data_IF_545106250774
#
_entry.id   IF_545106250774
#
_cell.length_a   1.000
_cell.length_b   1.000
_cell.length_c   1.000
_cell.angle_alpha   90.00
_cell.angle_beta   90.00
_cell.angle_gamma   90.00
#
_symmetry.space_group_name_H-M   'P 1'
#
loop_
_entity.id
_entity.type
_entity.pdbx_description
1 polymer ?
#
# COMPACT_ATOMS: atom_id res chain seq x y z
N UNK A 1 -7.32 -29.66 0.71
CA UNK A 1 -6.09 -28.59 0.96
C UNK A 1 -6.31 -28.94 2.44
N UNK A 2 -4.52 -28.39 2.67
CA UNK A 2 -4.07 -28.24 3.86
C UNK A 2 -4.02 -26.63 4.50
N UNK A 3 -4.41 -26.87 5.70
CA UNK A 3 -5.05 -25.47 6.01
C UNK A 3 -3.34 -24.40 6.30
N UNK A 4 -3.18 -23.09 5.82
CA UNK A 4 -2.51 -22.06 6.36
C UNK A 4 -1.51 -22.70 7.96
N UNK A 5 -2.10 -23.01 9.02
CA UNK A 5 -1.56 -23.51 10.26
C UNK A 5 -1.08 -24.89 9.95
N UNK A 6 -1.62 -25.61 9.18
CA UNK A 6 -0.55 -26.87 9.08
C UNK A 6 0.62 -26.60 8.30
N UNK A 7 0.74 -26.07 7.28
CA UNK A 7 1.88 -26.06 6.32
C UNK A 7 2.79 -24.70 7.29
N UNK A 8 2.26 -23.83 7.85
CA UNK A 8 2.56 -22.76 8.10
C UNK A 8 2.56 -22.62 10.26
N UNK A 9 3.08 -23.69 10.45
CA UNK A 9 2.83 -23.67 12.32
C UNK A 9 3.43 -22.34 13.33
N UNK A 10 4.18 -22.18 12.90
CA UNK A 10 5.02 -20.92 13.50
C UNK A 10 4.40 -19.40 13.08
N UNK A 11 4.03 -18.75 13.84
CA UNK A 11 3.74 -17.21 13.88
C UNK A 11 4.86 -16.49 14.81
N UNK A 12 5.24 -15.23 13.58
CA UNK A 12 5.46 -14.23 14.51
C UNK A 12 4.80 -12.97 14.30
N UNK A 13 4.98 -12.13 15.31
CA UNK A 13 4.17 -10.61 15.50
C UNK A 13 4.45 -9.81 15.40
N UNK A 14 4.13 -8.78 14.70
CA UNK A 14 4.89 -7.32 14.59
C UNK A 14 3.82 -6.03 14.75
N UNK A 15 3.11 -6.04 15.70
CA UNK A 15 1.73 -5.48 16.18
C UNK A 15 1.79 -3.93 16.06
N UNK A 16 2.56 -3.10 16.10
CA UNK A 16 3.33 -1.70 16.13
C UNK A 16 3.46 -1.12 14.40
N UNK A 17 3.36 -2.35 13.60
CA UNK A 17 4.26 -2.15 12.35
C UNK A 17 3.64 -1.72 11.72
N UNK A 18 3.75 -0.47 10.95
CA UNK A 18 2.70 0.68 10.01
C UNK A 18 1.50 0.85 10.19
N UNK A 19 1.45 0.96 11.85
CA UNK A 19 0.01 1.31 12.47
C UNK A 19 -0.83 0.34 12.16
N UNK A 20 -1.00 -1.19 11.72
CA UNK A 20 -2.02 -2.11 11.58
C UNK A 20 -0.81 -3.59 12.09
N UNK A 21 -0.05 -3.28 12.12
CA UNK A 21 0.44 -4.85 12.38
C UNK A 21 0.50 -5.48 10.98
N UNK A 22 1.22 -6.47 11.58
CA UNK A 22 2.26 -7.28 10.37
C UNK A 22 2.55 -8.70 11.34
N UNK A 23 1.86 -9.55 10.24
CA UNK A 23 2.06 -11.22 10.69
C UNK A 23 2.97 -11.76 9.90
N UNK A 24 3.90 -13.13 10.66
CA UNK A 24 4.66 -13.50 9.62
C UNK A 24 4.57 -15.05 9.80
N UNK A 25 4.08 -15.94 9.22
CA UNK A 25 3.75 -16.94 9.29
C UNK A 25 4.94 -18.18 8.62
N UNK A 26 5.19 -19.41 9.26
CA UNK A 26 6.53 -19.94 8.80
C UNK A 26 6.50 -21.50 9.08
N UNK A 27 7.31 -21.69 8.32
CA UNK A 27 7.56 -23.56 8.49
C UNK A 27 8.23 -24.18 9.69
N UNK A 28 9.09 -23.25 9.76
CA UNK A 28 10.17 -23.31 11.05
C UNK A 28 10.25 -22.20 11.73
N UNK A 29 10.03 -22.18 13.02
CA UNK A 29 10.93 -20.94 13.65
C UNK A 29 11.54 -19.82 13.48
N UNK A 30 11.31 -18.69 13.89
CA UNK A 30 12.30 -17.71 12.97
C UNK A 30 13.76 -17.79 14.37
N UNK A 31 14.69 -17.82 14.41
CA UNK A 31 16.07 -17.13 15.50
C UNK A 31 15.49 -16.06 15.99
N UNK A 32 16.28 -15.88 17.12
CA UNK A 32 15.94 -14.42 17.59
C UNK A 32 16.15 -13.58 17.26
N UNK A 33 17.61 -13.65 16.74
CA UNK A 33 18.37 -12.78 15.72
C UNK A 33 17.83 -12.30 14.72
N UNK A 34 16.94 -13.24 14.14
CA UNK A 34 15.88 -12.37 12.66
C UNK A 34 14.98 -11.98 12.97
N UNK A 35 14.51 -12.34 14.15
CA UNK A 35 13.00 -12.06 14.55
C UNK A 35 13.92 -10.26 14.58
N UNK A 36 14.45 -10.00 15.85
CA UNK A 36 14.88 -8.63 16.41
C UNK A 36 15.62 -7.78 15.08
N UNK A 37 16.21 -8.52 13.55
CA UNK A 37 16.67 -7.89 12.98
C UNK A 37 15.49 -7.20 11.76
N UNK A 38 14.05 -8.09 12.11
CA UNK A 38 12.85 -7.50 11.22
C UNK A 38 12.46 -6.47 11.91
N UNK A 39 12.31 -6.31 13.12
CA UNK A 39 11.65 -5.51 14.43
C UNK A 39 12.48 -3.74 14.11
N UNK A 40 14.19 -4.10 14.06
CA UNK A 40 14.92 -3.21 13.67
C UNK A 40 14.60 -2.43 12.16
N UNK A 41 14.27 -3.24 11.19
CA UNK A 41 13.67 -3.04 9.88
C UNK A 41 12.59 -2.16 9.53
N UNK A 42 11.68 -2.95 10.27
CA UNK A 42 10.72 -2.15 11.12
C UNK A 42 10.59 -0.54 10.94
N UNK A 43 11.38 -0.52 12.42
CA UNK A 43 11.44 0.30 13.16
C UNK A 43 12.15 1.59 11.89
N UNK A 44 13.71 1.34 11.43
CA UNK A 44 13.97 1.95 10.33
C UNK A 44 13.18 2.24 9.07
N UNK A 45 12.42 1.61 8.58
CA UNK A 45 11.33 2.02 7.51
C UNK A 45 10.52 3.38 8.06
N UNK A 46 10.02 2.73 9.25
CA UNK A 46 9.28 4.25 9.87
C UNK A 46 10.00 5.37 9.91
N UNK A 47 11.02 5.46 10.75
CA UNK A 47 11.91 6.09 10.81
C UNK A 47 12.60 6.91 9.38
N UNK A 48 11.98 6.92 8.51
CA UNK A 48 12.23 7.18 6.98
C UNK A 48 11.24 7.83 6.28
N UNK A 49 10.24 7.06 5.99
CA UNK A 49 8.77 7.15 5.30
C UNK A 49 7.45 7.05 5.69
N UNK A 50 7.55 7.49 7.53
CA UNK A 50 6.32 7.53 7.99
C UNK A 50 5.74 9.18 8.31
N UNK A 51 5.24 9.90 7.74
CA UNK A 51 4.48 11.02 7.59
C UNK A 51 4.14 11.54 9.26
N UNK A 52 3.22 10.43 9.92
CA UNK A 52 3.48 10.19 10.87
C UNK A 52 4.19 10.46 12.16
N UNK A 53 5.46 10.53 12.02
CA UNK A 53 6.63 10.93 12.91
C UNK A 53 7.08 12.16 11.79
N UNK A 54 7.09 13.44 13.08
CA UNK A 54 7.69 14.83 12.60
C UNK A 54 9.57 14.34 12.12
N UNK A 55 10.31 13.77 12.95
CA UNK A 55 11.45 13.83 13.18
C UNK A 55 12.03 12.32 11.96
N UNK A 56 10.59 11.61 11.32
CA UNK A 56 11.41 10.87 9.94
C UNK A 56 11.91 11.83 8.83
N UNK A 57 12.49 11.57 7.75
CA UNK A 57 13.21 12.17 6.88
C UNK A 57 11.85 12.98 5.77
N UNK A 58 10.77 12.48 5.73
CA UNK A 58 9.71 12.46 5.10
C UNK A 58 8.67 13.74 6.33
N UNK A 59 8.89 13.72 7.33
CA UNK A 59 8.42 14.34 8.34
C UNK A 59 8.84 15.91 8.26
N UNK A 60 10.87 15.35 8.21
CA UNK A 60 11.42 16.92 7.68
C UNK A 60 10.92 17.52 6.72
N UNK A 61 10.39 17.09 5.51
CA UNK A 61 10.45 17.39 4.32
C UNK A 61 9.28 18.09 4.49
N UNK A 62 7.82 17.84 4.89
CA UNK A 62 6.90 18.53 5.56
C UNK A 62 7.32 20.20 5.77
N UNK A 63 7.93 20.25 6.84
CA UNK A 63 8.38 21.26 7.43
C UNK A 63 9.44 21.86 6.87
N UNK A 64 10.19 21.79 5.99
CA UNK A 64 11.08 22.36 5.37
C UNK A 64 10.58 23.94 4.67
N UNK A 65 10.46 24.86 4.79
CA UNK A 65 9.54 26.15 4.10
C UNK A 65 10.61 26.46 3.02
N UNK A 66 11.96 26.20 2.97
CA UNK A 66 12.50 26.73 1.83
C UNK A 66 12.96 25.46 1.03
N UNK A 67 12.16 24.67 1.00
CA UNK A 67 12.83 23.03 0.99
C UNK A 67 14.66 22.49 1.29
N UNK A 68 14.98 21.51 0.44
CA UNK A 68 16.29 21.28 1.02
C UNK A 68 16.56 19.76 0.13
N UNK A 69 17.78 19.20 0.62
CA UNK A 69 17.96 18.25 0.04
C UNK A 69 18.03 16.80 1.05
N UNK A 70 17.45 16.01 0.83
CA UNK A 70 16.98 15.02 1.64
C UNK A 70 17.79 13.78 1.04
N UNK A 71 18.32 12.57 1.53
CA UNK A 71 19.39 11.44 1.72
C UNK A 71 18.52 10.72 2.07
N UNK A 72 18.02 9.66 1.30
CA UNK A 72 16.91 8.44 1.70
C UNK A 72 18.25 7.27 1.88
N UNK A 73 17.92 5.97 2.65
CA UNK A 73 18.45 4.94 2.71
C UNK A 73 18.51 4.11 1.25
N UNK A 74 19.96 3.85 0.45
CA UNK A 74 19.95 3.01 -0.62
C UNK A 74 18.21 2.41 -1.04
N UNK A 75 17.85 1.08 0.10
CA UNK A 75 16.74 0.42 -0.68
C UNK A 75 15.43 1.52 -0.62
N UNK A 76 15.40 2.71 -0.87
CA UNK A 76 14.42 3.54 -1.47
C UNK A 76 14.45 3.63 -2.57
N UNK A 77 15.58 3.15 -3.48
CA UNK A 77 15.71 3.84 -4.63
C UNK A 77 14.03 2.98 -5.39
N UNK A 78 14.04 1.34 -4.98
CA UNK A 78 12.89 0.81 -6.22
C UNK A 78 11.51 1.17 -5.40
N UNK A 79 11.25 2.09 -4.56
CA UNK A 79 9.98 2.66 -4.14
C UNK A 79 9.69 3.37 -5.23
N UNK A 80 10.99 4.66 -5.32
CA UNK A 80 11.06 5.58 -5.64
C UNK A 80 10.77 5.45 -7.46
N UNK A 81 11.18 4.81 -7.80
CA UNK A 81 11.14 4.37 -9.10
C UNK A 81 9.48 3.33 -9.91
N UNK A 82 9.79 2.74 -8.39
CA UNK A 82 7.85 2.18 -8.39
C UNK A 82 6.68 3.64 -8.81
N UNK A 83 7.27 4.54 -8.10
CA UNK A 83 6.08 5.69 -8.06
C UNK A 83 6.61 6.63 -9.34
N UNK A 84 7.20 6.62 -9.92
CA UNK A 84 7.95 6.88 -10.94
C UNK A 84 6.73 6.40 -12.33
N UNK A 85 6.61 5.12 -12.14
CA UNK A 85 6.13 4.22 -13.46
C UNK A 85 4.90 4.12 -12.91
N UNK A 86 4.44 4.36 -11.50
CA UNK A 86 2.48 4.45 -11.24
C UNK A 86 1.91 5.87 -11.15
N UNK A 87 2.96 6.79 -11.12
CA UNK A 87 2.69 8.49 -11.60
C UNK A 87 2.35 8.44 -13.43
N UNK A 88 3.14 7.93 -13.74
CA UNK A 88 3.22 8.20 -15.11
C UNK A 88 2.04 6.74 -15.57
N UNK A 89 1.68 5.84 -15.23
CA UNK A 89 0.87 4.77 -15.67
C UNK A 89 -0.14 5.48 -15.07
N UNK A 90 -0.86 6.37 -14.55
CA UNK A 90 -1.70 7.00 -13.85
C UNK A 90 -2.33 8.08 -14.25
N UNK A 91 -1.72 8.48 -15.21
CA UNK A 91 -1.24 10.05 -15.20
C UNK A 91 -1.21 10.89 -14.33
N UNK A 92 -0.99 10.69 -13.05
CA UNK A 92 -0.37 11.73 -12.18
C UNK A 92 -1.98 11.50 -10.76
N UNK A 93 -2.62 10.35 -10.64
CA UNK A 93 -3.74 10.04 -10.13
C UNK A 93 -3.48 9.15 -8.96
N UNK A 94 -2.42 8.71 -9.09
CA UNK A 94 -1.45 8.07 -8.02
C UNK A 94 -0.25 8.83 -7.66
N UNK A 95 -0.10 9.76 -6.85
CA UNK A 95 0.70 10.73 -6.82
C UNK A 95 1.82 10.74 -4.53
N UNK A 96 2.85 10.34 -4.42
CA UNK A 96 2.69 10.51 -2.95
C UNK A 96 2.82 11.74 -2.38
N UNK A 97 2.51 13.14 -3.28
CA UNK A 97 2.27 13.93 -2.62
C UNK A 97 0.66 14.48 -2.00
N UNK A 98 0.10 13.95 -2.54
CA UNK A 98 -1.31 13.47 -1.45
C UNK A 98 -1.27 13.34 -0.04
N UNK A 99 -0.06 13.23 0.09
CA UNK A 99 0.13 13.83 1.83
C UNK A 99 -0.62 15.18 2.15
N UNK A 100 -0.39 16.00 1.54
CA UNK A 100 -0.44 16.99 2.32
C UNK A 100 -2.70 17.12 2.02
N UNK A 101 -3.22 16.41 0.89
CA UNK A 101 -4.71 16.70 1.01
C UNK A 101 -4.85 15.86 2.20
N UNK A 102 -4.40 14.52 2.74
CA UNK A 102 -5.18 13.97 3.17
C UNK A 102 -4.79 14.64 4.84
N UNK A 103 -3.45 15.59 5.08
CA UNK A 103 -3.80 15.96 6.03
C UNK A 103 -4.58 16.97 6.44
N UNK A 104 -4.86 18.04 4.85
CA UNK A 104 -5.99 18.99 5.36
C UNK A 104 -7.21 18.26 5.60
N UNK A 105 -7.36 17.00 5.25
CA UNK A 105 -8.78 16.24 5.56
C UNK A 105 -8.66 15.80 6.63
N UNK A 106 -8.18 15.56 7.49
CA UNK A 106 -7.86 15.22 8.64
C UNK A 106 -7.33 13.49 9.02
N UNK A 107 -6.80 13.47 8.22
CA UNK A 107 -5.78 12.15 8.25
C UNK A 107 -4.74 11.94 8.81
N UNK A 108 -4.40 12.93 10.28
CA UNK A 108 -3.11 12.66 10.59
C UNK A 108 -3.53 11.53 12.03
N UNK A 109 -3.04 11.87 12.88
CA UNK A 109 -2.14 11.23 14.32
C UNK A 109 -3.70 10.89 14.92
N UNK A 110 -4.39 12.17 14.75
CA UNK A 110 -5.53 12.92 15.95
C UNK A 110 -6.76 12.81 15.40
N UNK A 111 -6.92 12.30 13.39
CA UNK A 111 -8.14 12.61 12.39
C UNK A 111 -8.91 13.92 12.96
N UNK A 112 -7.93 14.82 12.87
CA UNK A 112 -8.02 16.57 13.23
C UNK A 112 -8.42 17.16 12.41
N UNK A 113 -10.07 17.13 11.81
CA UNK A 113 -10.95 18.60 10.61
C UNK A 113 -10.16 19.55 11.30
N UNK A 114 -9.50 20.09 10.98
CA UNK A 114 -9.33 21.90 11.65
C UNK A 114 -9.59 22.84 10.10
N UNK A 115 -9.82 22.52 8.90
CA UNK A 115 -10.39 23.49 8.19
C UNK A 115 -11.49 22.86 7.54
N UNK A 116 -12.57 24.83 7.52
CA UNK A 116 -14.04 24.38 6.74
C UNK A 116 -13.45 24.61 5.42
N UNK A 117 -13.91 23.85 4.59
CA UNK A 117 -13.69 23.60 2.61
C UNK A 117 -12.93 22.84 2.23
N UNK A 118 -11.71 22.14 3.07
CA UNK A 118 -10.69 21.31 3.25
C UNK A 118 -10.78 20.54 1.57
N UNK A 119 -11.89 20.21 1.71
CA UNK A 119 -12.06 19.35 0.54
C UNK A 119 -12.37 20.48 -1.17
N UNK A 120 -12.17 21.47 -1.10
CA UNK A 120 -12.74 22.05 -2.17
C UNK A 120 -10.70 23.36 -2.38
N UNK A 121 -10.08 22.52 -2.30
CA UNK A 121 -8.40 22.64 -1.88
C UNK A 121 -7.39 21.99 -2.15
N UNK A 122 -7.72 20.58 -2.18
CA UNK A 122 -7.59 18.97 -2.51
C UNK A 122 -7.12 19.24 -3.93
N UNK A 123 -5.90 17.99 -4.02
CA UNK A 123 -5.92 17.95 -5.23
C UNK A 123 -4.75 18.36 -6.04
N UNK A 124 -3.71 17.90 -7.28
CA UNK A 124 -3.42 18.90 -7.92
C UNK A 124 -3.65 20.00 -8.78
N UNK A 125 -4.84 19.72 -9.37
CA UNK A 125 -5.83 20.95 -10.44
C UNK A 125 -5.97 22.14 -9.07
N UNK A 126 -5.75 22.00 -8.31
CA UNK A 126 -6.11 23.08 -7.00
C UNK A 126 -4.48 23.40 -6.94
N UNK A 127 -3.72 23.49 -6.93
CA UNK A 127 -2.09 23.85 -6.97
C UNK A 127 -1.30 23.25 -5.75
N UNK A 128 -1.66 21.70 -5.56
CA UNK A 128 -1.20 20.94 -4.40
C UNK A 128 0.59 20.66 -5.53
N UNK A 129 1.38 20.62 -4.62
CA UNK A 129 3.06 20.14 -5.20
C UNK A 129 2.50 19.02 -5.80
N UNK A 130 3.07 18.03 -6.61
CA UNK A 130 3.37 17.01 -7.40
C UNK A 130 4.69 16.81 -7.70
N UNK A 131 4.77 15.11 -8.01
CA UNK A 131 5.76 14.24 -7.46
C UNK A 131 7.13 14.95 -8.66
N UNK A 132 6.34 14.50 -9.82
CA UNK A 132 7.54 14.85 -11.04
C UNK A 132 7.56 16.14 -11.48
N UNK A 133 7.17 17.85 -10.58
CA UNK A 133 7.36 18.91 -10.99
C UNK A 133 7.62 19.67 -9.68
N UNK A 134 7.85 19.14 -8.58
CA UNK A 134 7.99 19.40 -6.79
C UNK A 134 9.32 19.00 -6.27
N UNK A 135 9.54 17.68 -6.74
CA UNK A 135 10.44 16.86 -6.73
C UNK A 135 11.61 16.53 -7.43
N UNK A 136 13.26 17.24 -7.29
CA UNK A 136 13.94 16.53 -7.90
C UNK A 136 14.33 15.35 -7.76
N UNK A 137 14.64 14.30 -8.75
CA UNK A 137 14.47 12.87 -7.89
C UNK A 137 16.42 12.57 -8.72
N UNK A 138 17.07 12.30 -7.94
CA UNK A 138 18.49 12.11 -7.95
C UNK A 138 19.31 10.43 -7.18
N UNK A 139 18.65 9.34 -7.39
CA UNK A 139 18.39 8.37 -7.23
C UNK A 139 17.68 8.36 -6.18
N UNK A 140 18.91 8.09 -4.68
CA UNK A 140 17.78 8.32 -3.39
C UNK A 140 17.98 9.61 -2.67
N UNK A 141 18.62 10.38 -3.73
CA UNK A 141 18.31 12.03 -2.81
C UNK A 141 17.16 12.58 -3.21
N UNK A 142 16.64 13.17 -2.87
CA UNK A 142 15.01 13.98 -2.99
C UNK A 142 15.28 15.69 -3.10
N UNK A 143 15.48 16.38 -3.76
CA UNK A 143 15.52 17.99 -4.09
C UNK A 143 14.49 18.34 -4.09
N UNK A 144 13.86 19.34 -3.35
CA UNK A 144 12.38 20.41 -2.87
C UNK A 144 12.76 22.00 -3.21
N UNK A 145 12.41 22.40 -3.51
CA UNK A 145 12.07 24.17 -2.87
C UNK A 145 11.33 24.42 -2.29
N UNK A 146 10.41 23.81 -1.67
CA UNK A 146 9.40 24.43 -0.52
C UNK A 146 9.32 23.54 0.11
N UNK A 147 8.30 23.43 1.05
CA UNK A 147 7.71 22.16 2.07
C UNK A 147 6.79 21.12 1.48
N UNK A 148 7.16 19.71 1.07
CA UNK A 148 6.23 18.67 0.80
C UNK A 148 6.12 17.61 1.41
N UNK A 149 4.81 17.52 1.48
CA UNK A 149 4.27 16.54 2.29
C UNK A 149 3.80 14.96 1.52
N UNK A 150 4.88 13.86 1.79
CA UNK A 150 4.61 12.73 1.09
C UNK A 150 3.92 11.62 2.03
N UNK A 151 3.33 10.46 1.29
CA UNK A 151 2.84 9.49 1.57
C UNK A 151 2.89 8.30 0.77
N UNK A 152 3.57 7.68 1.24
CA UNK A 152 3.98 6.25 0.79
C UNK A 152 2.89 5.31 0.81
N UNK A 153 1.81 5.42 1.44
CA UNK A 153 0.54 4.51 1.55
C UNK A 153 0.20 3.60 1.07
N UNK A 154 0.58 3.82 -0.53
CA UNK A 154 -0.39 3.30 -1.67
C UNK A 154 0.74 2.25 -1.89
N UNK A 155 1.97 2.48 -2.02
CA UNK A 155 2.97 1.00 -2.00
C UNK A 155 3.77 0.61 -0.64
N UNK A 156 3.47 1.15 -0.02
CA UNK A 156 4.47 1.17 1.14
C UNK A 156 4.35 -0.31 2.10
N UNK A 157 3.43 -0.60 2.12
CA UNK A 157 3.06 -1.64 2.95
C UNK A 157 3.34 -2.73 2.52
N UNK A 158 3.18 -2.99 1.41
CA UNK A 158 3.90 -4.21 -0.08
C UNK A 158 5.49 -3.95 0.06
N UNK A 159 5.72 -3.06 0.21
CA UNK A 159 7.21 -2.23 0.01
C UNK A 159 8.09 -3.00 1.12
N UNK A 160 7.63 -2.95 2.39
CA UNK A 160 8.00 -3.42 3.62
C UNK A 160 7.96 -4.87 3.53
N UNK A 161 6.90 -5.56 3.15
CA UNK A 161 6.91 -7.17 2.94
C UNK A 161 7.91 -7.50 1.89
N UNK A 162 8.11 -6.79 0.90
CA UNK A 162 9.30 -7.33 0.33
C UNK A 162 10.55 -7.06 0.41
N UNK A 163 10.69 -6.08 1.15
CA UNK A 163 12.04 -6.00 2.01
C UNK A 163 12.38 -6.98 3.26
N UNK A 164 11.03 -7.52 3.84
CA UNK A 164 11.55 -8.59 4.65
C UNK A 164 11.01 -9.92 4.21
N UNK A 165 10.89 -9.96 2.83
CA UNK A 165 10.68 -11.43 2.39
C UNK A 165 12.52 -11.29 2.01
N UNK A 166 13.29 -10.89 1.33
CA UNK A 166 14.31 -10.51 1.08
C UNK A 166 15.37 -11.16 2.34
N UNK A 167 15.17 -10.26 3.48
CA UNK A 167 15.98 -11.12 4.95
C UNK A 167 15.71 -12.29 4.81
N UNK A 168 14.51 -12.93 4.66
CA UNK A 168 14.25 -13.77 5.22
C UNK A 168 14.74 -15.10 4.03
N UNK A 169 15.09 -14.59 2.59
CA UNK A 169 15.80 -15.26 1.36
C UNK A 169 17.24 -15.32 1.70
N UNK A 170 17.75 -14.41 2.52
CA UNK A 170 18.87 -14.55 2.23
C UNK A 170 19.49 -15.05 4.21
N UNK A 171 18.48 -14.69 5.06
CA UNK A 171 18.77 -16.24 5.84
C UNK A 171 18.46 -17.44 5.97
N UNK A 172 17.72 -17.96 4.77
CA UNK A 172 17.14 -19.16 5.00
C UNK A 172 16.19 -19.06 3.66
N UNK A 173 16.88 -19.73 2.77
CA UNK A 173 16.21 -19.77 1.11
C UNK A 173 15.37 -20.78 0.64
N UNK A 174 15.17 -21.80 1.68
CA UNK A 174 14.27 -22.71 1.30
C UNK A 174 12.93 -22.59 2.68
N UNK A 175 12.98 -21.47 3.07
CA UNK A 175 11.83 -21.33 4.03
C UNK A 175 10.77 -21.26 3.39
N UNK A 176 9.28 -21.55 3.78
CA UNK A 176 8.28 -21.41 3.19
C UNK A 176 7.50 -20.37 4.74
N UNK A 177 6.68 -19.32 3.67
CA UNK A 177 6.34 -18.44 4.90
C UNK A 177 5.18 -17.88 4.07
N UNK A 178 4.31 -17.21 4.81
CA UNK A 178 3.54 -15.84 4.28
C UNK A 178 3.53 -14.88 5.29
N UNK A 179 3.87 -13.61 4.49
CA UNK A 179 3.72 -12.27 5.05
C UNK A 179 2.21 -11.45 4.92
N UNK A 180 1.72 -11.25 6.16
CA UNK A 180 0.62 -10.29 5.74
C UNK A 180 0.81 -8.99 7.03
N UNK A 181 0.76 -7.98 5.92
CA UNK A 181 0.68 -6.62 6.40
C UNK A 181 -0.64 -6.05 6.01
N UNK A 182 -1.55 -6.46 7.00
CA UNK A 182 -3.28 -5.96 7.38
C UNK A 182 -3.94 -6.15 5.35
N UNK A 183 -3.63 -7.09 5.13
CA UNK A 183 -4.55 -7.41 3.71
C UNK A 183 -3.44 -7.62 2.43
N UNK A 184 -2.10 -7.23 2.51
CA UNK A 184 -0.93 -7.03 1.47
C UNK A 184 -0.53 -8.42 1.89
N UNK A 185 -0.77 -9.37 1.38
CA UNK A 185 0.20 -10.86 1.13
C UNK A 185 1.24 -11.11 0.58
N UNK A 186 2.82 -11.60 1.38
CA UNK A 186 3.29 -11.98 0.14
C UNK A 186 3.61 -14.05 0.26
N UNK A 187 3.22 -14.58 -0.42
CA UNK A 187 2.89 -16.25 -0.23
C UNK A 187 4.15 -16.73 -0.81
N UNK A 188 4.77 -17.70 -0.24
CA UNK A 188 5.52 -18.36 -0.84
C UNK A 188 5.54 -19.82 0.18
N UNK A 189 4.50 -20.56 -0.37
CA UNK A 189 4.19 -22.24 -0.03
C UNK A 189 4.24 -22.96 -1.21
N UNK A 190 4.14 -24.31 -0.48
CA UNK A 190 4.21 -25.31 -1.27
C UNK A 190 3.26 -25.83 -2.24
N UNK A 191 1.85 -25.63 -1.31
CA UNK A 191 0.75 -25.99 -1.88
C UNK A 191 -0.05 -24.31 -1.87
N UNK A 192 -1.35 -24.28 -2.94
CA UNK A 192 -2.06 -22.71 -2.66
C UNK A 192 -2.34 -22.98 -1.14
N UNK A 193 -2.31 -21.69 -0.40
CA UNK A 193 -3.54 -21.43 0.94
C UNK A 193 -4.85 -20.24 0.25
N UNK A 194 -5.84 -20.80 0.54
CA UNK A 194 -7.08 -19.97 0.21
C UNK A 194 -7.19 -18.55 1.03
N UNK A 195 -7.44 -18.05 0.38
CA UNK A 195 -7.60 -16.28 0.70
C UNK A 195 -8.92 -15.72 0.54
N UNK A 196 -9.84 -15.44 1.30
CA UNK A 196 -11.24 -14.55 1.15
C UNK A 196 -11.12 -13.47 0.96
N UNK A 197 -12.12 -13.19 -0.08
CA UNK A 197 -12.28 -11.65 -1.19
C UNK A 197 -13.09 -10.88 0.27
N UNK A 198 -12.86 -10.31 1.15
CA UNK A 198 -13.43 -9.93 2.11
C UNK A 198 -14.30 -9.00 1.66
N UNK A 199 -15.58 -8.52 2.21
CA UNK A 199 -17.00 -7.93 1.56
C UNK A 199 -16.93 -6.22 2.52
N UNK A 200 -16.70 -5.17 1.48
CA UNK A 200 -16.45 -4.33 1.90
C UNK A 200 -17.54 -3.78 2.83
N UNK A 201 -18.49 -4.27 2.62
CA UNK A 201 -19.90 -4.27 3.98
C UNK A 201 -20.38 -4.35 4.60
N UNK A 202 -19.21 -5.76 4.97
CA UNK A 202 -19.44 -6.77 6.10
C UNK A 202 -17.92 -7.13 6.23
N UNK A 203 -17.14 -7.02 6.99
CA UNK A 203 -15.82 -7.72 7.37
C UNK A 203 -16.19 -9.10 7.81
N UNK A 204 -17.23 -9.50 8.22
CA UNK A 204 -17.04 -10.89 8.52
C UNK A 204 -17.90 -11.97 7.77
N UNK A 205 -17.57 -11.42 6.61
CA UNK A 205 -18.39 -11.93 5.10
C UNK A 205 -17.34 -11.98 4.32
N UNK A 206 -17.54 -13.01 3.00
CA UNK A 206 -16.38 -12.88 1.97
C UNK A 206 -17.38 -12.94 0.69
N UNK A 207 -17.17 -12.06 -0.47
CA UNK A 207 -17.67 -12.24 -2.00
C UNK A 207 -16.88 -12.94 -2.61
N UNK A 208 -16.23 -13.98 -2.25
CA UNK A 208 -15.21 -14.47 -3.23
C UNK A 208 -13.89 -15.14 -2.20
N UNK A 209 -13.11 -16.09 -3.23
CA UNK A 209 -11.97 -16.41 -2.52
C UNK A 209 -10.86 -16.30 -3.58
N UNK A 210 -9.46 -16.59 -3.46
CA UNK A 210 -8.72 -16.89 -3.95
C UNK A 210 -7.76 -17.85 -3.71
N UNK A 211 -6.41 -18.25 -5.02
CA UNK A 211 -5.83 -19.28 -4.46
C UNK A 211 -4.47 -19.47 -4.97
N UNK A 212 -3.41 -19.04 -3.81
CA UNK A 212 -2.27 -18.67 -4.37
C UNK A 212 -1.22 -19.67 -3.22
N UNK A 213 -0.12 -20.03 -3.97
CA UNK A 213 0.65 -20.74 -3.74
C UNK A 213 2.32 -19.68 -3.26
N UNK A 214 2.07 -18.81 -4.91
CA UNK A 214 3.24 -18.11 -4.87
C UNK A 214 3.33 -16.84 -5.32
N UNK A 215 3.58 -15.71 -4.80
CA UNK A 215 3.74 -14.55 -5.27
C UNK A 215 2.64 -13.59 -4.33
N UNK A 216 2.55 -12.07 -4.74
CA UNK A 216 1.70 -11.52 -3.74
C UNK A 216 0.22 -11.22 -4.22
N UNK A 217 -0.47 -10.99 -3.13
CA UNK A 217 -2.07 -10.68 -3.36
C UNK A 217 -2.46 -9.58 -2.67
N UNK A 218 -2.63 -8.93 -3.14
CA UNK A 218 -3.29 -6.93 -2.12
C UNK A 218 -4.49 -7.07 -2.32
N UNK A 219 -5.14 -6.19 -1.53
CA UNK A 219 -6.30 -5.52 -1.40
C UNK A 219 -6.91 -4.20 -0.74
N UNK A 220 -7.51 -3.18 -1.69
CA UNK A 220 -7.60 -1.94 -1.47
C UNK A 220 -9.13 -1.90 -0.77
N UNK A 221 -9.29 -1.45 0.02
CA UNK A 221 -10.99 -1.27 0.14
C UNK A 221 -11.04 0.25 1.26
N UNK A 222 -12.19 1.19 0.98
CA UNK A 222 -12.27 2.14 1.88
C UNK A 222 -13.13 1.46 3.49
N UNK A 223 -13.43 0.64 3.25
CA UNK A 223 -13.90 -0.16 4.77
C UNK A 223 -13.06 0.12 5.94
N UNK A 224 -12.15 -0.17 5.56
CA UNK A 224 -11.36 0.25 7.65
C UNK A 224 -10.43 1.03 7.78
N UNK A 225 -11.07 2.66 6.59
CA UNK A 225 -10.07 3.61 7.17
C UNK A 225 -11.12 5.17 6.16
N UNK A 226 -12.19 4.74 7.11
CA UNK A 226 -13.16 6.10 6.74
C UNK A 226 -13.56 7.17 7.79
N UNK A 227 -13.36 8.48 7.63
CA UNK A 227 -14.12 9.38 8.89
C UNK A 227 -15.08 10.03 8.37
N UNK A 228 -15.23 11.09 9.33
CA UNK A 228 -16.63 12.16 8.47
C UNK A 228 -15.51 13.16 9.07
N UNK A 229 -16.27 14.67 7.83
CA UNK A 229 -15.59 15.48 7.98
C UNK A 229 -16.30 16.39 9.08
N UNK A 230 -16.29 17.65 9.32
CA UNK A 230 -17.32 18.66 9.94
C UNK A 230 -18.59 19.13 9.10
N UNK A 231 -18.65 19.03 7.99
CA UNK A 231 -20.09 19.37 6.76
C UNK A 231 -20.54 17.82 7.06
N UNK A 232 -20.64 16.95 7.75
CA UNK A 232 -20.64 15.40 8.07
C UNK A 232 -20.44 14.73 6.82
N UNK A 233 -19.99 14.99 5.78
CA UNK A 233 -18.94 13.95 4.72
C UNK A 233 -18.59 13.24 4.93
N UNK A 234 -18.85 11.56 4.37
CA UNK A 234 -17.80 10.56 4.48
C UNK A 234 -16.70 10.55 3.42
N UNK A 235 -15.65 10.66 4.60
CA UNK A 235 -14.37 10.72 3.31
C UNK A 235 -13.65 9.68 3.94
N UNK A 236 -12.84 9.08 3.23
CA UNK A 236 -11.66 7.74 3.31
C UNK A 236 -10.18 8.12 2.23
N UNK A 237 -9.15 7.48 2.53
CA UNK A 237 -8.22 7.43 2.16
C UNK A 237 -7.70 7.13 0.54
N UNK A 238 -8.74 6.73 -0.07
CA UNK A 238 -8.69 6.30 -1.06
C UNK A 238 -8.93 7.93 -2.64
N UNK A 239 -8.24 8.33 -3.09
CA UNK A 239 -8.49 9.78 -3.52
C UNK A 239 -8.04 9.72 -5.11
N UNK A 240 -8.05 10.40 -5.73
CA UNK A 240 -7.64 10.51 -7.04
C UNK A 240 -6.85 11.49 -6.39
N UNK A 241 -5.18 11.56 -6.74
CA UNK A 241 -4.39 12.70 -6.78
C UNK A 241 -4.80 14.05 -7.27
N UNK A 242 -5.16 14.00 -8.79
CA UNK A 242 -5.83 14.80 -9.32
C UNK A 242 -6.48 15.90 -9.05
N UNK A 243 -7.10 15.22 -8.59
CA UNK A 243 -8.86 16.47 -8.13
C UNK A 243 -9.16 16.36 -6.95
N UNK A 244 -8.32 15.27 -6.01
CA UNK A 244 -8.20 15.41 -4.66
C UNK A 244 -9.65 14.66 -3.97
N UNK A 245 -10.39 13.77 -4.97
CA UNK A 245 -11.91 13.69 -4.42
C UNK A 245 -11.72 12.23 -4.28
N UNK A 246 -12.41 11.82 -3.25
CA UNK A 246 -12.72 10.17 -2.45
C UNK A 246 -13.31 9.74 -3.61
N UNK A 247 -12.51 8.17 -4.09
CA UNK A 247 -13.53 7.69 -5.33
C UNK A 247 -14.22 6.69 -4.92
N UNK A 248 -15.97 6.71 -4.92
CA UNK A 248 -16.78 6.11 -4.45
C UNK A 248 -17.26 5.14 -5.71
N UNK A 249 -16.92 5.34 -6.38
CA UNK A 249 -17.24 4.07 -8.02
C UNK A 249 -17.16 2.69 -7.46
N UNK A 250 -15.73 2.33 -6.97
CA UNK A 250 -15.33 1.34 -6.56
C UNK A 250 -15.26 0.61 -4.94
N UNK A 251 -15.79 -0.27 -4.82
CA UNK A 251 -15.66 -0.81 -3.37
C UNK A 251 -14.66 -1.20 -2.83
N UNK A 252 -14.28 -1.98 -3.59
CA UNK A 252 -13.39 -2.69 -3.26
C UNK A 252 -12.35 -3.53 -4.58
N UNK A 253 -10.84 -3.45 -4.70
CA UNK A 253 -9.75 -4.11 -5.57
C UNK A 253 -9.05 -5.24 -4.88
N UNK A 254 -8.53 -6.51 -5.62
CA UNK A 254 -7.73 -7.08 -5.23
C UNK A 254 -6.24 -7.20 -6.02
N UNK A 255 -5.44 -7.69 -6.18
CA UNK A 255 -4.53 -7.80 -7.59
C UNK A 255 -3.67 -9.06 -6.84
N UNK A 256 -3.43 -10.08 -7.81
CA UNK A 256 -2.57 -11.26 -7.94
C UNK A 256 -0.73 -10.53 -8.21
N UNK A 257 0.27 -10.77 -7.98
CA UNK A 257 1.50 -10.23 -8.74
C UNK A 257 2.23 -11.53 -8.55
N UNK A 258 3.05 -11.80 -9.74
CA UNK A 258 3.81 -12.54 -9.35
C UNK A 258 5.51 -12.24 -9.36
N UNK A 259 6.23 -12.89 -9.03
CA UNK A 259 7.67 -12.30 -8.78
C UNK A 259 8.11 -12.15 -10.52
N UNK A 260 9.07 -11.00 -10.70
CA UNK A 260 10.21 -10.80 -10.24
C UNK A 260 10.37 -10.26 -9.07
N UNK A 261 11.31 -9.22 -8.55
CA UNK A 261 10.87 -8.20 -7.38
C UNK A 261 10.10 -7.27 -7.30
N UNK A 262 9.85 -7.07 -6.41
CA UNK A 262 9.16 -6.03 -5.40
C UNK A 262 7.35 -6.29 -5.90
N UNK A 263 7.25 -7.73 -5.82
CA UNK A 263 5.68 -7.72 -6.25
C UNK A 263 4.77 -7.39 -5.06
N UNK A 264 5.13 -7.86 -4.43
CA UNK A 264 4.23 -6.93 -3.08
C UNK A 264 3.59 -5.54 -3.12
N UNK A 265 5.29 -4.55 -3.06
CA UNK A 265 4.58 -3.31 -3.55
C UNK A 265 4.37 -2.95 -4.74
N UNK A 266 4.29 -3.53 -5.96
CA UNK A 266 3.53 -3.74 -6.59
C UNK A 266 2.29 -3.83 -7.11
N UNK A 267 1.92 -4.87 -6.22
CA UNK A 267 0.25 -5.30 -6.15
C UNK A 267 -0.27 -3.89 -5.35
N UNK A 268 -0.18 -3.77 -4.08
CA UNK A 268 -0.37 -2.92 -2.90
C UNK A 268 -0.89 -1.46 -4.28
N UNK A 269 0.39 -1.48 -4.83
CA UNK A 269 0.17 0.22 -5.45
C UNK A 269 -1.27 0.15 -6.93
N UNK A 270 -1.00 -1.09 -7.39
CA UNK A 270 -1.52 -1.49 -8.20
C UNK A 270 -3.53 -1.74 -7.97
N UNK A 271 -3.36 -2.16 -6.53
CA UNK A 271 -4.78 -2.04 -5.78
C UNK A 271 -5.49 -0.81 -5.41
N UNK A 272 -4.60 -0.05 -4.89
CA UNK A 272 -4.94 1.58 -5.13
C UNK A 272 -5.16 2.26 -6.10
N UNK A 273 -4.24 1.63 -7.18
CA UNK A 273 -4.26 2.38 -8.08
C UNK A 273 -5.62 2.55 -9.48
N UNK A 274 -6.28 0.98 -9.14
CA UNK A 274 -7.45 0.37 -9.81
C UNK A 274 -8.80 1.48 -9.31
N UNK A 275 -8.65 2.18 -8.30
CA UNK A 275 -9.94 2.94 -8.03
C UNK A 275 -10.04 3.95 -8.72
N UNK A 276 -9.27 4.50 -9.80
CA UNK A 276 -8.85 5.77 -10.52
C UNK A 276 -8.23 5.71 -11.77
N UNK A 277 -7.87 4.46 -12.22
CA UNK A 277 -7.55 4.64 -13.49
C UNK A 277 -7.92 2.44 -14.19
N UNK A 278 -8.18 2.51 -15.34
CA UNK A 278 -9.22 1.48 -15.79
C UNK A 278 -7.95 0.10 -15.58
N UNK A 279 -8.20 -1.10 -15.57
CA UNK A 279 -7.50 -2.20 -15.48
C UNK A 279 -6.46 -2.34 -16.93
N UNK A 280 -7.20 -2.09 -18.02
CA UNK A 280 -6.62 -2.38 -19.28
C UNK A 280 -5.51 -1.12 -19.54
N UNK A 281 -5.28 0.16 -19.16
CA UNK A 281 -4.37 1.21 -18.89
C UNK A 281 -2.98 0.58 -18.03
N UNK A 282 -3.53 0.27 -16.82
CA UNK A 282 -2.18 -0.42 -15.79
C UNK A 282 -1.87 -1.24 -16.31
N UNK A 283 -2.84 -2.07 -16.99
CA UNK A 283 -1.93 -3.84 -17.54
C UNK A 283 -0.66 -3.58 -18.75
N UNK A 284 -0.66 -2.22 -19.31
CA UNK A 284 -0.20 -1.72 -20.57
C UNK A 284 1.02 -1.28 -20.32
N UNK A 285 1.48 -1.17 -18.90
CA UNK A 285 2.73 -0.65 -17.94
C UNK A 285 3.04 -2.11 -16.90
N UNK A 286 2.08 -3.09 -16.20
CA UNK A 286 2.04 -3.91 -15.40
C UNK A 286 2.02 -5.07 -15.54
N UNK A 287 2.10 -6.28 -14.90
CA UNK A 287 1.96 -7.47 -15.71
C UNK A 287 1.14 -7.62 -13.97
N UNK A 288 -0.25 -7.87 -13.90
CA UNK A 288 -0.41 -8.20 -13.16
C UNK A 288 -2.13 -9.35 -13.46
N UNK A 289 -2.91 -9.49 -12.31
CA UNK A 289 -4.36 -9.50 -12.54
C UNK A 289 -5.33 -9.25 -11.14
N UNK A 290 -6.04 -8.89 -11.71
CA UNK A 290 -7.16 -8.00 -10.50
C UNK A 290 -8.72 -9.24 -10.70
N UNK A 291 -9.08 -8.63 -9.46
CA UNK A 291 -10.63 -8.33 -9.67
C UNK A 291 -11.17 -7.54 -8.89
N UNK A 292 -12.52 -6.85 -9.61
CA UNK A 292 -12.57 -5.22 -8.86
C UNK A 292 -14.23 -5.37 -8.81
N UNK A 293 -14.56 -5.31 -7.30
CA UNK A 293 -16.12 -5.10 -6.93
C UNK A 293 -16.57 -3.33 -6.96
N UNK A 294 -17.71 -3.32 -7.77
CA UNK A 294 -17.61 -1.92 -8.00
C UNK A 294 -18.83 -1.18 -6.97
N UNK A 295 -18.99 0.03 -6.50
CA UNK A 295 -20.00 0.33 -5.57
C UNK A 295 -21.48 -0.46 -5.86
N UNK A 296 -22.43 -0.01 -6.79
CA UNK A 296 -23.62 -1.03 -7.36
C UNK A 296 -22.94 -2.59 -7.44
N UNK A 297 -22.51 -3.39 -6.69
CA UNK A 297 -21.96 -4.84 -6.90
C UNK A 297 -22.08 -5.27 -7.72
N UNK A 298 -21.72 -4.57 -8.69
CA UNK A 298 -20.77 -5.26 -10.06
C UNK A 298 -19.73 -5.71 -9.77
N UNK A 299 -19.07 -7.11 -9.86
CA UNK A 299 -17.85 -7.59 -10.10
C UNK A 299 -17.48 -7.83 -11.34
N UNK A 300 -15.91 -7.89 -11.19
CA UNK A 300 -15.27 -7.98 -13.05
C UNK A 300 -13.69 -8.82 -12.63
N UNK A 301 -13.41 -9.60 -13.02
CA UNK A 301 -12.56 -10.14 -13.20
C UNK A 301 -11.37 -10.32 -14.40
N UNK A 302 -9.68 -10.31 -14.10
CA UNK A 302 -9.13 -10.46 -15.35
C UNK A 302 -9.12 -12.22 -15.40
N UNK A 303 -8.40 -12.55 -16.72
CA UNK A 303 -9.18 -14.08 -17.19
C UNK A 303 -8.42 -14.77 -16.35
N UNK A 304 -7.06 -14.56 -15.87
CA UNK A 304 -6.29 -15.38 -15.17
C UNK A 304 -5.64 -15.33 -13.72
N UNK A 305 -7.05 -14.21 -13.27
CA UNK A 305 -7.26 -13.89 -11.89
C UNK A 305 -7.26 -15.65 -10.95
N UNK A 306 -6.13 -15.26 -9.94
CA UNK A 306 -6.13 -16.94 -9.09
C UNK A 306 -7.19 -16.76 -8.16
N UNK A 307 -8.98 -17.26 -8.39
CA UNK A 307 -10.44 -16.92 -7.72
C UNK A 307 -11.19 -16.77 -8.56
N UNK A 308 -12.21 -15.92 -7.94
CA UNK A 308 -13.18 -16.06 -8.25
C UNK A 308 -14.39 -15.91 -7.31
N UNK A 309 -15.19 -14.70 -7.93
CA UNK A 309 -16.71 -14.21 -6.68
C UNK A 309 -17.56 -15.47 -6.51
N UNK A 310 -18.10 -15.30 -5.71
CA UNK A 310 -19.18 -16.71 -5.12
C UNK A 310 -20.22 -15.96 -6.27
N UNK A 311 -21.37 -16.88 -7.01
CA UNK A 311 -22.56 -16.60 -7.84
C UNK A 311 -23.23 -16.44 -6.83
N UNK A 312 -24.47 -15.54 -6.64
CA UNK A 312 -25.42 -15.58 -5.70
C UNK A 312 -26.96 -15.99 -6.86
#
# INVERSE_FOLDING_TARGET
MTGLTEQLPHTAAFPNALGTGLLLHTASALGGDLHQHIEDLISDYENVLSRFKGDSIVGQMRVATHGGTFDFPDWTMNLFDLYDHLFSATNGAIDPCVGEDLIRLGYDKSYSVNEPNAAEHTGAIHGRATWDHAIEHHGTTLVTHGPVALDFGACGKGYLVDLIAERLGVAQSDLRYVIDAGGDLLVHTSEPITIALEDPSDPASAVGVAEISQGAFCASSPSRRHWTDAAGHQLHHLRNAIDGVPVNSVAATWVAATPPSLATAQADGLATALFTTPAAQLRAHFPFECAILTADCSAAQSPDFPGSFFMR
#
